data_IF_712541021075
#
_entry.id   IF_712541021075
#
_cell.length_a   1.000
_cell.length_b   1.000
_cell.length_c   1.000
_cell.angle_alpha   90.00
_cell.angle_beta   90.00
_cell.angle_gamma   90.00
#
_symmetry.space_group_name_H-M   'P 1'
#
loop_
_entity.id
_entity.type
_entity.pdbx_description
1 polymer ?
#
# COMPACT_ATOMS: atom_id res chain seq x y z
N UNK A 1 24.37 72.02 -25.64
CA UNK A 1 23.91 70.92 -24.97
C UNK A 1 22.43 70.41 -24.91
N UNK A 2 22.66 69.27 -26.13
CA UNK A 2 21.14 69.45 -26.24
C UNK A 2 20.68 67.82 -25.36
N UNK A 3 19.60 67.93 -24.34
CA UNK A 3 19.17 67.05 -23.68
C UNK A 3 17.86 66.95 -24.37
N UNK A 4 18.28 65.54 -25.03
CA UNK A 4 16.64 64.82 -25.91
C UNK A 4 16.20 64.26 -24.10
N UNK A 5 15.19 64.57 -23.77
CA UNK A 5 14.45 64.00 -23.18
C UNK A 5 13.84 63.04 -23.64
N UNK A 6 14.11 61.81 -24.16
CA UNK A 6 13.31 60.21 -24.08
C UNK A 6 11.63 60.35 -23.42
N UNK A 7 10.87 61.02 -23.97
CA UNK A 7 9.57 60.58 -23.70
C UNK A 7 8.74 59.53 -24.27
N UNK A 8 8.65 58.63 -23.49
CA UNK A 8 8.32 57.59 -23.63
C UNK A 8 6.59 57.28 -23.90
N UNK A 9 6.28 56.48 -24.86
CA UNK A 9 4.69 57.06 -25.59
C UNK A 9 4.35 56.10 -24.63
N UNK A 10 2.75 56.46 -23.97
CA UNK A 10 1.73 56.04 -23.71
C UNK A 10 1.65 54.61 -23.86
N UNK A 11 1.86 54.62 -25.29
CA UNK A 11 1.42 52.67 -26.00
C UNK A 11 2.34 52.09 -25.52
N UNK A 12 3.80 52.63 -25.10
CA UNK A 12 5.17 51.47 -24.70
C UNK A 12 4.64 50.94 -23.12
N UNK A 13 3.66 51.87 -22.53
CA UNK A 13 3.55 51.55 -21.43
C UNK A 13 2.36 50.73 -21.12
N UNK A 14 1.09 50.43 -21.84
CA UNK A 14 0.17 49.64 -22.39
C UNK A 14 0.66 48.48 -22.65
N UNK A 15 1.75 48.50 -23.46
CA UNK A 15 2.04 47.39 -23.76
C UNK A 15 2.86 46.62 -23.07
N UNK A 16 3.59 47.50 -22.50
CA UNK A 16 4.30 46.43 -21.22
C UNK A 16 4.22 45.76 -20.21
N UNK A 17 2.72 46.22 -19.38
CA UNK A 17 1.53 45.81 -18.38
C UNK A 17 1.01 44.52 -19.53
N UNK A 18 0.54 44.74 -20.66
CA UNK A 18 0.23 43.58 -21.37
C UNK A 18 0.91 42.27 -21.24
N UNK A 19 2.31 42.91 -21.68
CA UNK A 19 3.24 41.54 -22.05
C UNK A 19 3.28 41.23 -20.33
N UNK A 20 3.48 41.94 -19.37
CA UNK A 20 3.89 41.25 -17.65
C UNK A 20 2.73 40.54 -17.18
N UNK A 21 1.63 40.81 -18.09
CA UNK A 21 0.13 40.06 -17.56
C UNK A 21 0.18 38.87 -17.74
N UNK A 22 0.52 39.32 -19.45
CA UNK A 22 0.64 37.57 -19.95
C UNK A 22 1.61 36.49 -19.72
N UNK A 23 2.71 37.06 -19.26
CA UNK A 23 3.85 36.35 -19.01
C UNK A 23 3.28 35.92 -17.45
N UNK A 24 2.81 36.58 -16.84
CA UNK A 24 2.35 35.56 -15.50
C UNK A 24 1.18 34.48 -15.27
N UNK A 25 0.39 34.88 -16.33
CA UNK A 25 -0.82 33.89 -17.25
C UNK A 25 0.24 32.76 -17.72
N UNK A 26 1.42 33.05 -18.13
CA UNK A 26 1.71 32.06 -18.86
C UNK A 26 2.42 30.96 -17.83
N UNK A 27 3.10 31.63 -17.06
CA UNK A 27 3.85 31.40 -15.42
C UNK A 27 2.93 29.83 -15.02
N UNK A 28 1.54 30.92 -14.57
CA UNK A 28 0.53 30.23 -13.75
C UNK A 28 0.11 28.66 -14.60
N UNK A 29 0.29 28.49 -16.25
CA UNK A 29 -0.64 27.69 -16.31
C UNK A 29 0.83 27.06 -17.02
N UNK A 30 2.14 27.25 -16.56
CA UNK A 30 3.08 26.12 -16.82
C UNK A 30 2.79 25.42 -15.70
N UNK A 31 3.05 26.12 -14.34
CA UNK A 31 3.02 25.75 -13.15
C UNK A 31 2.16 24.28 -12.72
N UNK A 32 0.50 24.91 -13.38
CA UNK A 32 -0.59 23.86 -13.65
C UNK A 32 -0.60 22.83 -14.62
N UNK A 33 0.31 22.78 -15.66
CA UNK A 33 0.27 21.58 -16.58
C UNK A 33 1.52 20.89 -15.74
N UNK A 34 2.63 20.98 -15.32
CA UNK A 34 3.51 20.33 -14.17
C UNK A 34 3.32 19.89 -13.43
N UNK A 35 2.08 20.24 -12.58
CA UNK A 35 1.17 19.58 -11.33
C UNK A 35 0.19 18.44 -12.15
N UNK A 36 -0.20 18.84 -13.39
CA UNK A 36 -1.07 17.52 -13.99
C UNK A 36 -0.59 16.67 -14.24
N UNK A 37 0.96 16.82 -14.78
CA UNK A 37 1.88 15.94 -15.61
C UNK A 37 2.01 14.94 -14.23
N UNK A 38 2.49 15.46 -13.56
CA UNK A 38 2.89 14.72 -11.77
C UNK A 38 1.69 13.63 -11.39
N UNK A 39 0.23 14.25 -11.69
CA UNK A 39 -0.34 13.35 -11.27
C UNK A 39 -0.78 12.13 -12.49
N UNK A 40 -0.83 12.54 -13.42
CA UNK A 40 -1.10 11.26 -14.37
C UNK A 40 0.54 10.33 -14.69
N UNK A 41 1.65 10.86 -14.41
CA UNK A 41 2.77 10.14 -14.67
C UNK A 41 2.49 9.13 -13.05
N UNK A 42 2.16 9.75 -11.93
CA UNK A 42 1.77 8.92 -10.65
C UNK A 42 0.84 7.68 -10.48
N UNK A 43 -0.64 8.40 -11.88
CA UNK A 43 -1.48 7.41 -11.88
C UNK A 43 -0.79 5.98 -13.38
N UNK A 44 -0.08 6.75 -14.09
CA UNK A 44 0.24 5.72 -14.90
C UNK A 44 1.03 4.60 -14.42
N UNK A 45 2.09 5.34 -13.58
CA UNK A 45 2.85 4.59 -12.34
C UNK A 45 2.14 3.44 -11.82
N UNK A 46 1.33 3.93 -11.46
CA UNK A 46 0.69 2.57 -10.44
C UNK A 46 -0.84 1.76 -11.82
N UNK A 47 -1.09 2.09 -12.55
CA UNK A 47 -1.28 1.09 -13.35
C UNK A 47 -0.21 0.22 -14.18
N UNK A 48 1.09 0.65 -14.42
CA UNK A 48 2.42 0.00 -14.73
C UNK A 48 2.93 -0.71 -13.18
N UNK A 49 2.78 -0.12 -12.36
CA UNK A 49 3.18 -1.22 -11.16
C UNK A 49 2.31 -2.50 -10.37
N UNK A 50 1.12 -2.10 -10.67
CA UNK A 50 -0.12 -2.93 -10.46
C UNK A 50 -0.60 -3.92 -11.22
N UNK A 51 -0.03 -3.34 -12.68
CA UNK A 51 -0.77 -4.11 -13.70
C UNK A 51 -0.61 -5.49 -13.72
N UNK A 52 0.52 -6.06 -13.52
CA UNK A 52 1.08 -7.44 -13.42
C UNK A 52 -0.01 -8.21 -12.16
N UNK A 53 0.36 -7.89 -10.80
CA UNK A 53 -0.53 -8.16 -10.08
C UNK A 53 -1.84 -8.13 -10.21
N UNK A 54 -2.64 -7.41 -10.77
CA UNK A 54 -3.97 -7.49 -11.19
C UNK A 54 -4.98 -8.12 -11.76
N UNK A 55 -3.27 -8.80 -12.94
CA UNK A 55 -4.04 -10.00 -14.06
C UNK A 55 -3.71 -10.82 -13.01
N UNK A 56 -2.63 -11.19 -12.53
CA UNK A 56 -2.75 -12.42 -11.85
C UNK A 56 -4.13 -12.99 -10.57
N UNK A 57 -4.38 -11.89 -9.80
CA UNK A 57 -5.10 -12.13 -9.06
C UNK A 57 -6.59 -11.90 -9.65
N UNK A 58 -6.81 -11.08 -10.80
CA UNK A 58 -8.44 -12.04 -12.20
C UNK A 58 -8.09 -13.00 -12.67
N UNK A 59 -6.88 -13.89 -12.46
CA UNK A 59 -7.01 -15.35 -13.37
C UNK A 59 -7.05 -16.12 -12.29
N UNK A 60 -6.82 -16.08 -10.61
CA UNK A 60 -6.91 -16.24 -9.54
C UNK A 60 -5.44 -17.32 -9.17
N UNK A 61 -4.56 -16.69 -9.89
CA UNK A 61 -3.31 -17.17 -9.82
C UNK A 61 -2.49 -16.74 -8.30
N UNK A 62 -3.11 -17.01 -7.00
CA UNK A 62 -2.88 -17.04 -5.86
C UNK A 62 -1.09 -16.77 -5.46
N UNK A 63 -0.62 -18.08 -5.68
CA UNK A 63 1.04 -17.72 -5.51
C UNK A 63 1.40 -16.87 -6.31
N UNK A 64 1.41 -16.75 -7.84
CA UNK A 64 1.88 -15.69 -8.35
C UNK A 64 1.68 -14.37 -7.76
N UNK A 65 0.43 -14.08 -7.86
CA UNK A 65 0.05 -12.70 -7.42
C UNK A 65 0.27 -12.35 -6.07
N UNK A 66 0.70 -13.22 -4.95
CA UNK A 66 1.49 -13.00 -3.40
C UNK A 66 2.98 -12.24 -3.91
N UNK A 67 4.10 -13.53 -4.71
CA UNK A 67 4.74 -13.08 -4.94
C UNK A 67 5.16 -11.81 -5.38
N UNK A 68 3.98 -11.75 -6.50
CA UNK A 68 4.24 -9.94 -7.50
C UNK A 68 4.08 -8.77 -6.24
N UNK A 69 3.09 -9.20 -5.19
CA UNK A 69 2.70 -8.66 -4.30
C UNK A 69 4.28 -8.18 -2.99
N UNK A 70 4.57 -8.70 -3.33
CA UNK A 70 5.92 -8.58 -2.31
C UNK A 70 6.64 -7.78 -3.41
N UNK A 71 7.05 -8.25 -4.61
CA UNK A 71 7.93 -7.83 -5.73
C UNK A 71 7.68 -6.02 -5.63
N UNK A 72 6.32 -5.28 -5.73
CA UNK A 72 5.62 -4.23 -5.67
C UNK A 72 5.72 -3.79 -4.09
N UNK A 73 5.58 -4.39 -3.28
CA UNK A 73 5.82 -3.68 -1.92
C UNK A 73 7.38 -3.28 -2.16
N UNK A 74 8.42 -4.30 -2.43
CA UNK A 74 9.60 -4.04 -2.35
C UNK A 74 9.63 -2.66 -3.11
N UNK A 75 9.63 -2.50 -3.98
CA UNK A 75 9.73 -1.57 -5.34
C UNK A 75 9.33 0.28 -4.63
N UNK A 76 8.06 -0.30 -3.63
CA UNK A 76 7.56 1.04 -3.07
C UNK A 76 8.44 1.48 -1.89
N UNK A 77 9.62 0.49 -1.26
CA UNK A 77 9.98 0.66 -0.25
C UNK A 77 11.44 1.13 -1.17
N UNK A 78 11.47 1.31 -2.26
CA UNK A 78 12.95 1.29 -3.02
C UNK A 78 14.17 0.57 -2.55
N UNK A 79 13.63 -1.12 -2.56
CA UNK A 79 14.05 -2.15 -2.00
C UNK A 79 14.17 -2.78 -3.00
N UNK A 80 15.88 -3.87 -3.12
CA UNK A 80 15.79 -5.08 -4.13
C UNK A 80 15.33 -6.38 -3.72
N UNK A 81 15.26 -6.55 -2.16
CA UNK A 81 15.69 -7.50 -1.94
C UNK A 81 14.27 -7.54 -0.16
N UNK A 82 13.72 -8.33 0.09
CA UNK A 82 12.91 -8.66 1.12
C UNK A 82 13.88 -8.44 2.31
N UNK A 83 14.99 -9.22 2.57
CA UNK A 83 15.76 -9.05 3.72
C UNK A 83 16.17 -7.87 4.07
N UNK A 84 16.50 -6.93 3.13
CA UNK A 84 17.04 -5.43 3.47
C UNK A 84 15.68 -4.61 3.84
N UNK A 85 14.72 -4.95 4.05
CA UNK A 85 13.43 -4.67 4.20
C UNK A 85 13.88 -3.93 6.03
N UNK A 86 13.46 -2.95 6.70
CA UNK A 86 13.86 -2.73 8.22
C UNK A 86 12.52 -2.41 8.52
N UNK A 87 12.35 -2.83 9.89
CA UNK A 87 11.09 -2.25 10.19
C UNK A 87 10.79 -0.82 10.17
N UNK A 88 11.90 -0.19 10.26
CA UNK A 88 11.73 1.56 10.13
C UNK A 88 11.46 1.87 8.64
N UNK A 89 11.62 1.32 7.88
CA UNK A 89 11.26 1.43 6.50
C UNK A 89 9.71 1.44 6.20
N UNK A 90 9.23 0.09 7.34
CA UNK A 90 7.51 -0.49 6.88
C UNK A 90 6.87 0.78 8.00
N UNK A 91 7.40 1.17 8.83
CA UNK A 91 6.63 2.58 9.51
C UNK A 91 6.49 3.39 8.60
N UNK A 92 7.02 3.55 7.43
CA UNK A 92 6.79 5.22 6.85
C UNK A 92 6.30 4.31 4.88
N UNK A 93 6.17 3.10 4.71
CA UNK A 93 5.16 2.80 4.23
C UNK A 93 3.91 3.33 3.36
N UNK A 94 3.82 3.93 2.54
CA UNK A 94 2.48 4.55 2.04
C UNK A 94 1.33 4.18 2.49
N UNK A 95 0.57 4.76 3.02
CA UNK A 95 -0.93 4.54 3.06
C UNK A 95 -1.93 4.41 2.05
N UNK A 96 -1.59 5.32 0.93
CA UNK A 96 -2.53 5.06 -0.87
C UNK A 96 -2.00 3.76 -0.71
N UNK A 97 -0.80 3.21 -1.01
CA UNK A 97 -0.12 2.14 -1.67
C UNK A 97 -0.94 0.91 -0.92
N UNK A 98 -0.99 0.79 0.56
CA UNK A 98 -1.41 0.03 1.39
C UNK A 98 -2.86 -0.67 0.96
N UNK A 99 -3.53 0.96 1.15
CA UNK A 99 -5.07 0.63 0.38
C UNK A 99 -5.19 0.11 -0.49
N UNK A 100 -4.27 0.76 -1.66
CA UNK A 100 -4.72 -0.06 -3.52
C UNK A 100 -4.46 -1.28 -3.37
N UNK A 101 -3.49 -2.11 -2.74
CA UNK A 101 -3.00 -3.60 -2.56
C UNK A 101 -4.05 -4.17 -1.51
N UNK A 102 -4.63 -3.62 -0.84
CA UNK A 102 -5.50 -4.10 -0.41
C UNK A 102 -6.88 -4.53 -0.95
N UNK A 103 -7.47 -3.11 -1.58
CA UNK A 103 -8.67 -2.96 -2.65
C UNK A 103 -8.81 -3.90 -3.78
N UNK A 104 -7.62 -4.14 -4.51
CA UNK A 104 -7.02 -5.21 -5.13
C UNK A 104 -7.07 -6.98 -5.02
N UNK A 105 -6.60 -7.12 -3.86
CA UNK A 105 -6.63 -8.49 -2.84
C UNK A 105 -8.19 -8.88 -2.94
N UNK A 106 -8.56 -7.98 -1.64
CA UNK A 106 -10.38 -8.11 -1.84
C UNK A 106 -11.20 -8.33 -2.81
N UNK A 107 -11.25 -7.31 -4.07
CA UNK A 107 -12.07 -7.07 -4.95
C UNK A 107 -11.77 -8.55 -5.76
N UNK A 108 -10.45 -8.95 -6.14
CA UNK A 108 -10.52 -10.78 -7.06
C UNK A 108 -10.66 -12.09 -6.27
N UNK A 109 -11.04 -11.40 -4.51
CA UNK A 109 -11.12 -12.75 -4.00
C UNK A 109 -12.19 -12.28 -3.37
N UNK A 110 -13.30 -11.42 -3.75
CA UNK A 110 -14.59 -11.62 -3.12
C UNK A 110 -14.26 -11.44 -1.32
N UNK A 111 -13.81 -10.16 -0.98
CA UNK A 111 -13.11 -10.16 0.20
C UNK A 111 -13.14 -11.60 1.03
N UNK A 112 -12.14 -12.30 0.63
CA UNK A 112 -11.75 -13.04 1.79
C UNK A 112 -10.21 -13.07 1.85
N UNK A 113 -9.33 -12.71 0.58
CA UNK A 113 -8.16 -12.11 1.35
C UNK A 113 -7.89 -10.26 1.20
N UNK A 114 -6.76 -10.29 1.55
CA UNK A 114 -6.37 -8.51 1.78
C UNK A 114 -5.73 -8.17 3.31
N UNK A 115 -4.92 -7.57 3.09
CA UNK A 115 -4.20 -6.63 4.28
C UNK A 115 -5.11 -6.14 5.20
N UNK A 116 -6.32 -6.15 5.52
CA UNK A 116 -7.26 -5.24 5.74
C UNK A 116 -8.28 -5.98 6.70
N UNK A 117 -8.04 -7.67 6.30
CA UNK A 117 -8.35 -9.02 6.77
C UNK A 117 -7.86 -9.66 8.16
N UNK A 118 -6.42 -9.26 7.61
CA UNK A 118 -5.52 -10.03 8.62
C UNK A 118 -5.10 -9.05 9.60
N UNK A 119 -5.44 -7.81 9.18
CA UNK A 119 -5.42 -6.81 10.73
C UNK A 119 -6.55 -6.76 11.76
N UNK A 120 -7.72 -7.12 10.85
CA UNK A 120 -8.67 -7.04 11.53
C UNK A 120 -8.91 -8.51 12.32
N UNK A 121 -8.37 -9.77 11.84
CA UNK A 121 -8.27 -10.98 12.62
C UNK A 121 -7.30 -10.71 14.08
N UNK A 122 -6.47 -10.09 13.52
CA UNK A 122 -5.19 -9.57 14.39
C UNK A 122 -5.76 -8.90 15.37
N UNK A 123 -6.68 -8.00 15.61
CA UNK A 123 -7.50 -7.00 16.58
C UNK A 123 -8.28 -7.60 17.29
N UNK A 124 -8.84 -8.47 16.54
CA UNK A 124 -9.89 -9.41 17.39
C UNK A 124 -9.68 -10.20 18.19
N UNK A 125 -8.06 -11.32 17.88
CA UNK A 125 -7.38 -11.73 19.10
C UNK A 125 -6.73 -11.20 19.87
N UNK A 126 -7.09 -10.09 20.11
CA UNK A 126 -6.60 -8.98 21.52
C UNK A 126 -4.95 -7.64 20.65
N UNK A 127 -4.82 -8.25 19.28
CA UNK A 127 -3.65 -7.72 18.68
C UNK A 127 -3.46 -5.74 18.86
N UNK A 128 -2.66 -5.40 19.26
CA UNK A 128 -2.99 -3.42 19.27
C UNK A 128 -1.57 -2.97 18.19
N UNK A 129 -1.70 -1.58 17.98
CA UNK A 129 -0.95 -0.92 17.08
C UNK A 129 0.83 -0.91 18.07
N UNK A 130 0.92 -1.23 19.36
CA UNK A 130 1.84 -0.86 20.62
C UNK A 130 3.04 -1.82 20.07
N UNK A 131 3.48 -1.50 18.93
CA UNK A 131 4.88 -2.16 18.63
C UNK A 131 6.46 -2.24 19.62
N UNK A 132 5.61 -1.59 20.80
CA UNK A 132 6.57 -2.14 22.02
C UNK A 132 6.60 -3.24 22.73
N UNK A 133 5.09 -3.73 22.07
CA UNK A 133 4.98 -5.30 23.10
C UNK A 133 4.48 -6.04 21.98
N UNK A 134 5.21 -7.17 21.78
CA UNK A 134 5.60 -8.21 20.70
C UNK A 134 4.85 -9.44 21.52
N UNK A 135 3.51 -9.43 21.30
CA UNK A 135 3.02 -10.78 21.86
C UNK A 135 3.05 -11.84 21.07
N UNK A 136 3.71 -12.59 21.34
CA UNK A 136 3.54 -14.33 20.55
C UNK A 136 2.72 -14.87 20.43
N UNK A 137 1.79 -15.02 21.13
CA UNK A 137 0.55 -15.69 21.53
C UNK A 137 -0.48 -15.08 21.15
N UNK A 138 -0.50 -13.75 20.40
CA UNK A 138 -1.61 -13.33 19.42
C UNK A 138 -0.79 -13.71 18.36
N UNK A 139 0.56 -13.60 17.74
CA UNK A 139 0.60 -13.38 16.36
C UNK A 139 0.30 -15.16 16.28
N UNK A 140 0.60 -16.01 17.47
CA UNK A 140 0.37 -17.68 16.79
C UNK A 140 -1.12 -17.85 16.74
N UNK A 141 -2.14 -17.39 17.41
CA UNK A 141 -3.55 -17.59 17.04
C UNK A 141 -4.19 -17.01 15.51
N UNK A 142 -3.15 -15.72 15.41
CA UNK A 142 -3.18 -15.39 14.19
C UNK A 142 -3.03 -16.37 13.21
N UNK A 143 -1.58 -16.60 12.90
CA UNK A 143 -1.56 -17.52 12.27
C UNK A 143 -2.60 -18.98 12.16
N UNK A 144 -2.83 -19.08 13.12
CA UNK A 144 -3.86 -20.28 12.99
C UNK A 144 -5.03 -20.08 12.23
N UNK A 145 -5.62 -18.86 12.87
CA UNK A 145 -7.07 -18.63 11.79
C UNK A 145 -6.77 -17.82 9.99
N UNK A 146 -5.26 -17.61 10.10
CA UNK A 146 -5.10 -17.61 8.59
C UNK A 146 -4.72 -18.75 7.83
N UNK A 147 -4.44 -20.07 8.60
CA UNK A 147 -3.56 -20.97 7.82
C UNK A 147 -2.21 -21.13 7.67
N UNK A 148 -1.52 -20.04 8.66
CA UNK A 148 -0.10 -20.07 8.35
C UNK A 148 0.60 -21.23 9.60
N UNK A 149 -0.47 -21.48 10.30
CA UNK A 149 -0.05 -22.79 11.46
C UNK A 149 -1.05 -23.59 11.46
N UNK A 150 0.09 -24.81 11.42
CA UNK A 150 -0.93 -25.96 11.80
C UNK A 150 0.05 -27.08 12.82
N UNK A 151 -0.47 -28.01 13.35
CA UNK A 151 -0.03 -28.82 14.30
C UNK A 151 1.19 -27.80 15.74
N UNK A 152 0.73 -26.84 16.12
CA UNK A 152 1.79 -25.84 16.52
C UNK A 152 3.35 -25.10 15.80
N UNK A 153 3.29 -25.35 14.96
CA UNK A 153 4.05 -24.89 13.77
C UNK A 153 3.61 -24.07 12.88
N UNK A 154 4.55 -22.92 12.50
CA UNK A 154 4.36 -22.05 11.08
C UNK A 154 5.07 -22.72 9.84
N UNK A 155 3.71 -22.64 8.69
CA UNK A 155 3.93 -24.11 7.79
C UNK A 155 5.02 -23.08 6.93
N UNK A 156 6.17 -23.88 6.20
CA UNK A 156 6.63 -23.09 5.15
C UNK A 156 5.95 -22.28 3.93
N UNK A 157 6.29 -22.00 3.42
CA UNK A 157 5.65 -21.00 1.94
C UNK A 157 5.40 -22.14 0.89
N UNK A 158 5.42 -23.09 0.94
CA UNK A 158 5.33 -23.96 -0.13
C UNK A 158 4.20 -25.57 0.66
N UNK A 159 3.99 -24.98 1.74
CA UNK A 159 2.86 -26.02 2.49
C UNK A 159 1.54 -24.83 2.41
N UNK A 160 1.23 -23.50 2.35
CA UNK A 160 0.23 -22.97 2.83
C UNK A 160 -0.87 -23.43 1.86
N UNK A 161 -2.27 -23.13 2.10
CA UNK A 161 -3.00 -23.39 0.94
C UNK A 161 -3.54 -22.14 -0.39
N UNK A 162 -3.01 -22.40 -1.29
CA UNK A 162 -3.66 -21.45 -2.19
C UNK A 162 -4.28 -21.38 -3.42
N UNK A 163 -5.07 -22.39 -2.64
CA UNK A 163 -6.69 -22.80 -3.22
C UNK A 163 -7.52 -21.51 -2.98
N UNK A 164 -8.76 -21.65 -3.45
CA UNK A 164 -10.18 -20.70 -3.44
C UNK A 164 -10.95 -21.04 -2.00
N UNK A 165 -10.02 -22.02 -1.48
CA UNK A 165 -11.24 -22.43 -0.22
C UNK A 165 -9.93 -22.14 0.73
N UNK A 166 -8.54 -21.70 0.61
CA UNK A 166 -7.93 -20.82 1.87
C UNK A 166 -8.68 -19.91 2.60
N UNK A 167 -8.23 -20.24 4.33
CA UNK A 167 -8.67 -19.76 5.11
C UNK A 167 -8.83 -18.47 5.01
N UNK A 168 -10.03 -17.78 5.94
CA UNK A 168 -9.95 -16.02 5.32
C UNK A 168 -8.30 -15.10 6.07
N UNK A 169 -7.99 -14.30 5.03
CA UNK A 169 -6.76 -13.41 5.27
C UNK A 169 -5.52 -14.21 5.00
N UNK A 170 -5.84 -15.37 4.58
CA UNK A 170 -4.38 -16.35 4.53
C UNK A 170 -3.50 -15.51 3.21
N UNK A 171 -4.30 -15.02 2.47
CA UNK A 171 -3.24 -14.39 1.28
C UNK A 171 -3.71 -12.58 1.32
N UNK A 172 -2.77 -11.72 1.31
CA UNK A 172 -1.21 -11.91 0.60
C UNK A 172 0.14 -12.49 1.98
N UNK A 173 0.40 -13.52 1.64
CA UNK A 173 1.35 -14.41 2.67
C UNK A 173 2.81 -14.33 2.64
N UNK A 174 3.31 -13.97 1.40
CA UNK A 174 5.10 -14.04 1.59
C UNK A 174 5.71 -12.82 2.08
N UNK A 175 4.75 -11.82 1.89
CA UNK A 175 5.47 -10.38 2.86
C UNK A 175 5.93 -10.42 4.18
N UNK A 176 5.09 -11.66 4.57
CA UNK A 176 5.13 -11.55 5.87
C UNK A 176 6.16 -12.31 6.56
N UNK A 177 7.32 -13.30 5.56
CA UNK A 177 8.21 -13.74 6.26
C UNK A 177 9.84 -13.15 6.05
N UNK A 178 9.63 -12.16 6.80
CA UNK A 178 11.09 -11.45 7.18
C UNK A 178 11.62 -11.72 7.89
N UNK A 179 13.29 -11.56 7.48
CA UNK A 179 14.19 -12.10 8.80
C UNK A 179 13.97 -11.49 10.44
N UNK A 180 13.38 -10.99 10.53
CA UNK A 180 13.16 -9.68 11.61
C UNK A 180 11.84 -10.22 12.30
N UNK A 181 11.14 -11.75 12.00
CA UNK A 181 9.99 -12.39 12.25
C UNK A 181 9.27 -11.34 13.02
N UNK A 182 9.20 -11.78 13.87
CA UNK A 182 7.69 -10.70 15.04
C UNK A 182 7.81 -9.58 14.75
N UNK A 183 8.90 -9.21 15.12
CA UNK A 183 9.16 -7.85 14.65
C UNK A 183 8.66 -7.08 14.02
N UNK A 184 9.14 -7.54 12.48
CA UNK A 184 8.43 -6.67 11.38
C UNK A 184 6.98 -7.40 11.03
N UNK A 185 6.20 -8.45 11.89
CA UNK A 185 4.76 -8.65 11.77
C UNK A 185 4.11 -7.71 12.50
N UNK A 186 4.65 -7.12 13.61
CA UNK A 186 3.81 -6.52 14.66
C UNK A 186 4.05 -4.57 13.89
N UNK A 187 5.41 -4.44 13.18
CA UNK A 187 5.50 -3.11 12.86
C UNK A 187 4.44 -2.82 11.62
N UNK A 188 4.33 -3.96 10.63
CA UNK A 188 3.76 -3.92 9.68
C UNK A 188 1.93 -3.50 9.87
N UNK A 189 1.47 -4.84 11.16
CA UNK A 189 -0.21 -4.58 11.41
C UNK A 189 0.01 -2.85 12.30
N UNK A 190 0.67 -2.41 12.62
CA UNK A 190 0.68 -1.44 13.18
C UNK A 190 0.03 -0.31 11.94
N UNK A 191 1.53 -0.38 11.18
CA UNK A 191 1.36 0.49 9.87
C UNK A 191 0.01 0.72 9.24
N UNK A 192 -1.13 -0.90 8.81
CA UNK A 192 -1.88 -0.90 8.84
C UNK A 192 -3.25 -0.46 9.40
N UNK A 193 -2.88 -0.35 10.64
CA UNK A 193 -4.04 0.79 11.47
C UNK A 193 -3.82 2.09 11.10
N UNK A 194 -2.71 2.17 11.34
CA UNK A 194 -2.46 3.85 11.45
C UNK A 194 -2.98 4.42 10.06
N UNK A 195 -3.18 3.39 9.07
CA UNK A 195 -3.43 3.89 7.58
C UNK A 195 -4.89 3.52 7.41
N UNK A 196 -5.41 3.53 8.43
CA UNK A 196 -6.96 2.80 8.28
C UNK A 196 -7.49 1.96 6.60
N UNK A 197 -6.36 0.85 6.97
CA UNK A 197 -6.75 -0.05 6.05
C UNK A 197 -7.67 -1.06 6.61
N UNK A 198 -9.55 -0.54 6.28
CA UNK A 198 -10.16 -1.56 7.19
C UNK A 198 -11.17 -2.31 6.15
N UNK A 199 -11.59 -3.68 6.81
CA UNK A 199 -12.42 -4.51 5.97
C UNK A 199 -14.03 -4.31 6.80
N UNK A 200 -15.05 -4.35 5.95
CA UNK A 200 -16.54 -3.88 6.65
C UNK A 200 -16.93 -5.54 6.68
N UNK A 201 -16.18 -6.46 6.17
CA UNK A 201 -16.57 -7.98 6.51
C UNK A 201 -16.62 -8.29 8.18
N UNK A 202 -17.78 -8.60 8.64
CA UNK A 202 -18.16 -9.17 9.94
C UNK A 202 -17.20 -10.44 10.50
N UNK A 203 -16.23 -10.87 11.20
CA UNK A 203 -15.87 -11.82 11.79
C UNK A 203 -17.09 -12.66 12.21
N UNK A 204 -17.34 -13.54 11.73
CA UNK A 204 -18.38 -14.66 12.65
C UNK A 204 -17.25 -15.29 13.05
N UNK A 205 -17.67 -15.17 14.82
CA UNK A 205 -17.14 -16.33 15.83
C UNK A 205 -18.11 -17.94 14.92
N UNK A 206 -17.18 -18.40 14.69
CA UNK A 206 -17.39 -20.27 14.32
C UNK A 206 -17.90 -20.61 15.82
N UNK A 207 -18.82 -20.22 16.81
CA UNK A 207 -19.11 -21.06 18.03
C UNK A 207 -19.11 -22.75 17.77
N UNK A 208 -17.85 -23.13 18.16
CA UNK A 208 -17.72 -24.79 18.37
C UNK A 208 -18.52 -25.53 19.05
N UNK A 209 -19.79 -25.94 18.64
CA UNK A 209 -21.05 -26.62 18.91
C UNK A 209 -20.12 -27.88 18.87
N UNK A 210 -19.03 -28.46 20.18
CA UNK A 210 -18.79 -30.09 20.49
C UNK A 210 -20.46 -30.36 21.57
N UNK A 211 -20.70 -31.32 20.41
CA UNK A 211 -21.59 -32.17 21.47
C UNK A 211 -20.96 -33.38 21.73
#
# INVERSE_FOLDING_TARGET
MTDKEQLSSPEDSVQSDLTESTVVRLSERVEQLEQQLNNVLLLLSDVYRYGKLRDLLAAQQWKEADLETTKVMLEIAGQSNHDNITPEDVIQFPCSSLRLLDKLWRQYSGDRFGFSLQQQIYVSEGGTDDISNIDLAILERVGDRMGWRANNKWLSYDQLDFSVSAPLGCHPSNWWRSAYGAKMAVYFLARLMQCDVTSNVLLVEEESENV
#
